data_IF_269317045293
#
_entry.id   IF_269317045293
#
_cell.length_a   1.000
_cell.length_b   1.000
_cell.length_c   1.000
_cell.angle_alpha   90.00
_cell.angle_beta   90.00
_cell.angle_gamma   90.00
#
_symmetry.space_group_name_H-M   'P 1'
#
loop_
_entity.id
_entity.type
_entity.pdbx_description
1 polymer ?
#
# COMPACT_ATOMS: atom_id res chain seq x y z
N UNK A 1 24.90 -3.24 -19.41
CA UNK A 1 23.88 -2.50 -18.96
C UNK A 1 23.84 -3.28 -17.42
N UNK A 2 23.60 -2.74 -16.30
CA UNK A 2 23.72 -3.38 -15.23
C UNK A 2 22.65 -4.70 -15.17
N UNK A 3 23.21 -5.61 -14.01
CA UNK A 3 21.86 -6.59 -13.99
C UNK A 3 20.88 -6.50 -13.07
N UNK A 4 19.25 -6.39 -12.92
CA UNK A 4 18.55 -6.26 -12.89
C UNK A 4 17.73 -7.50 -11.80
N UNK A 5 17.35 -7.76 -10.69
CA UNK A 5 17.04 -8.71 -10.08
C UNK A 5 17.39 -9.96 -10.58
N UNK A 6 19.05 -9.93 -11.02
CA UNK A 6 19.13 -11.30 -11.76
C UNK A 6 19.45 -11.49 -13.12
N UNK A 7 18.35 -10.85 -13.49
CA UNK A 7 18.10 -10.49 -15.11
C UNK A 7 19.22 -9.28 -15.60
N UNK A 8 20.11 -10.39 -16.90
CA UNK A 8 21.00 -9.56 -17.56
C UNK A 8 20.57 -9.59 -19.38
N UNK A 9 20.79 -8.60 -19.64
CA UNK A 9 20.49 -8.28 -21.02
C UNK A 9 21.47 -9.33 -21.96
N UNK A 10 20.90 -10.03 -22.44
CA UNK A 10 21.69 -10.61 -23.52
C UNK A 10 21.68 -10.37 -24.96
N UNK A 11 22.13 -8.94 -25.52
CA UNK A 11 21.96 -8.70 -26.97
C UNK A 11 22.79 -9.63 -27.95
N UNK A 12 22.22 -9.97 -28.75
CA UNK A 12 22.99 -10.95 -29.81
C UNK A 12 22.26 -10.32 -31.19
N UNK A 13 23.21 -9.12 -31.88
CA UNK A 13 23.09 -8.88 -33.32
C UNK A 13 23.58 -9.40 -34.74
N UNK A 14 22.76 -9.86 -35.24
CA UNK A 14 23.37 -10.38 -36.67
C UNK A 14 23.78 -9.16 -37.33
N UNK A 15 24.89 -9.56 -38.41
CA UNK A 15 25.28 -8.83 -39.16
C UNK A 15 24.10 -8.53 -40.72
N UNK A 16 23.82 -7.81 -41.64
CA UNK A 16 23.25 -6.92 -42.40
C UNK A 16 23.24 -8.73 -43.33
N UNK A 17 24.47 -9.06 -43.80
CA UNK A 17 25.15 -9.39 -44.95
C UNK A 17 25.02 -10.90 -44.28
N UNK A 18 24.72 -11.00 -43.07
CA UNK A 18 24.19 -12.76 -42.75
C UNK A 18 23.18 -12.67 -42.40
N UNK A 19 22.59 -11.61 -42.48
CA UNK A 19 20.92 -11.88 -42.44
C UNK A 19 20.29 -11.87 -43.41
N UNK A 20 20.77 -11.33 -44.51
CA UNK A 20 20.62 -11.14 -46.07
C UNK A 20 20.55 -12.76 -46.37
N UNK A 21 21.99 -13.63 -46.68
CA UNK A 21 22.35 -15.06 -46.38
C UNK A 21 21.65 -15.62 -46.08
N UNK A 22 21.14 -15.37 -44.74
CA UNK A 22 19.87 -16.33 -44.10
C UNK A 22 18.56 -16.44 -44.67
N UNK A 23 18.06 -15.47 -44.93
CA UNK A 23 16.92 -15.26 -45.64
C UNK A 23 17.03 -16.31 -46.73
N UNK A 24 17.93 -15.95 -48.09
CA UNK A 24 18.07 -16.58 -49.23
C UNK A 24 17.96 -17.95 -49.02
N UNK A 25 19.08 -18.36 -48.19
CA UNK A 25 19.24 -20.07 -48.14
C UNK A 25 17.75 -20.83 -46.95
N UNK A 26 17.02 -19.80 -46.21
CA UNK A 26 15.76 -19.85 -46.01
C UNK A 26 14.74 -20.25 -47.23
N UNK A 27 14.64 -19.16 -47.71
CA UNK A 27 13.51 -19.47 -48.85
C UNK A 27 13.84 -20.17 -49.59
N UNK A 28 15.29 -20.91 -50.50
CA UNK A 28 15.40 -21.71 -50.86
C UNK A 28 15.41 -23.66 -50.30
N UNK A 29 15.03 -23.46 -49.08
CA UNK A 29 14.35 -24.32 -48.19
C UNK A 29 12.88 -24.84 -48.27
N UNK A 30 12.14 -23.47 -48.34
CA UNK A 30 10.69 -23.13 -48.92
C UNK A 30 10.25 -24.04 -47.39
N UNK A 31 11.17 -23.64 -45.85
CA UNK A 31 10.02 -24.02 -44.65
C UNK A 31 9.59 -22.92 -44.18
N UNK A 32 8.41 -22.46 -43.64
CA UNK A 32 7.61 -21.45 -43.44
C UNK A 32 8.01 -20.92 -42.36
N UNK A 33 7.97 -22.46 -40.90
CA UNK A 33 8.28 -22.21 -39.72
C UNK A 33 9.95 -21.50 -39.37
N UNK A 34 11.02 -22.44 -40.02
CA UNK A 34 12.36 -21.47 -39.74
C UNK A 34 12.32 -20.16 -40.25
N UNK A 35 11.70 -19.46 -41.88
CA UNK A 35 11.33 -18.18 -41.85
C UNK A 35 11.21 -17.27 -40.59
N UNK A 36 9.70 -18.00 -40.28
CA UNK A 36 9.13 -17.16 -38.94
C UNK A 36 10.06 -17.31 -38.10
N UNK A 37 10.68 -18.00 -37.54
CA UNK A 37 11.62 -17.95 -36.22
C UNK A 37 12.52 -17.53 -36.57
N UNK A 38 13.36 -16.97 -37.88
CA UNK A 38 14.38 -16.27 -37.97
C UNK A 38 13.86 -14.98 -37.71
N UNK A 39 12.82 -14.47 -38.67
CA UNK A 39 12.45 -12.58 -38.29
C UNK A 39 11.95 -12.40 -37.16
N UNK A 40 11.37 -13.67 -36.28
CA UNK A 40 11.07 -13.38 -34.71
C UNK A 40 12.39 -13.08 -33.88
N UNK A 41 13.56 -13.85 -34.71
CA UNK A 41 14.65 -13.56 -33.58
C UNK A 41 15.40 -12.79 -34.03
N UNK A 42 15.00 -11.66 -35.28
CA UNK A 42 15.94 -10.40 -35.35
C UNK A 42 15.16 -9.01 -34.38
N UNK A 43 13.48 -9.39 -34.31
CA UNK A 43 12.93 -8.62 -33.30
C UNK A 43 13.05 -8.85 -31.90
N UNK A 44 13.89 -10.08 -31.58
CA UNK A 44 14.34 -10.46 -29.87
C UNK A 44 14.79 -9.07 -29.23
N UNK A 45 16.12 -9.01 -29.59
CA UNK A 45 17.05 -7.55 -29.24
C UNK A 45 16.15 -6.40 -28.58
N UNK A 46 15.41 -5.74 -29.75
CA UNK A 46 14.42 -4.88 -29.45
C UNK A 46 13.38 -5.12 -28.32
N UNK A 47 12.93 -6.28 -27.87
CA UNK A 47 12.08 -7.00 -27.52
C UNK A 47 12.54 -6.83 -26.01
N UNK A 48 13.74 -7.40 -25.88
CA UNK A 48 14.30 -7.10 -24.76
C UNK A 48 15.12 -6.27 -24.31
N UNK A 49 15.36 -4.80 -24.80
CA UNK A 49 15.92 -4.04 -24.39
C UNK A 49 14.33 -2.86 -24.32
N UNK A 50 13.36 -2.79 -24.64
CA UNK A 50 11.93 -2.55 -24.01
C UNK A 50 11.98 -3.42 -22.55
N UNK A 51 11.60 -4.70 -22.84
CA UNK A 51 11.93 -4.89 -21.38
C UNK A 51 13.00 -4.62 -20.45
N UNK A 52 13.84 -4.45 -20.58
CA UNK A 52 15.45 -3.69 -19.74
C UNK A 52 14.98 -2.62 -19.47
N UNK A 53 14.40 -1.18 -20.46
CA UNK A 53 13.71 -0.26 -20.06
C UNK A 53 12.57 -0.07 -19.17
N UNK A 54 11.64 -1.24 -19.35
CA UNK A 54 10.80 -1.33 -18.31
C UNK A 54 11.20 -1.66 -16.51
N UNK A 55 11.85 -3.08 -16.80
CA UNK A 55 12.24 -3.00 -15.34
C UNK A 55 13.50 -1.91 -15.18
N UNK A 56 13.95 -1.58 -15.80
CA UNK A 56 15.16 -0.13 -14.96
C UNK A 56 13.92 0.66 -14.45
N UNK A 57 13.32 1.08 -15.54
CA UNK A 57 12.59 2.24 -15.08
C UNK A 57 11.21 2.53 -13.71
N UNK A 58 11.09 0.57 -13.79
CA UNK A 58 10.35 0.28 -12.45
C UNK A 58 11.31 0.31 -11.21
N UNK A 59 11.95 -0.19 -11.02
CA UNK A 59 13.58 -0.24 -9.91
C UNK A 59 13.97 1.35 -9.60
N UNK A 60 13.82 1.84 -10.58
CA UNK A 60 14.17 3.81 -10.19
C UNK A 60 13.10 4.05 -9.79
N UNK A 61 12.25 3.84 -10.04
CA UNK A 61 10.60 4.09 -9.32
C UNK A 61 10.63 3.72 -7.51
N UNK A 62 11.05 2.45 -7.52
CA UNK A 62 11.01 1.60 -6.21
C UNK A 62 12.30 2.59 -5.36
N UNK A 63 13.32 3.11 -6.14
CA UNK A 63 14.35 3.25 -5.26
C UNK A 63 14.13 4.92 -5.02
N UNK A 64 13.70 5.98 -6.01
CA UNK A 64 13.66 7.33 -5.66
C UNK A 64 11.98 7.68 -5.21
N UNK A 65 11.37 6.35 -4.39
CA UNK A 65 10.10 6.38 -3.58
C UNK A 65 9.98 7.03 -2.78
N UNK A 66 10.99 7.45 -1.47
CA UNK A 66 10.81 7.72 -0.13
C UNK A 66 10.88 9.09 -0.48
N UNK A 67 12.24 9.39 -0.91
CA UNK A 67 13.00 10.41 -1.58
C UNK A 67 11.92 11.92 -1.95
N UNK A 68 10.74 11.13 -3.23
CA UNK A 68 9.99 11.98 -3.67
C UNK A 68 8.49 11.76 -3.25
N UNK A 69 8.53 11.42 -1.87
CA UNK A 69 7.72 11.70 -1.32
C UNK A 69 7.53 12.60 0.16
N UNK A 70 8.90 12.08 0.75
CA UNK A 70 9.57 13.06 1.42
C UNK A 70 9.93 14.59 0.51
N UNK A 71 10.02 14.79 -0.80
CA UNK A 71 10.36 15.89 -1.11
C UNK A 71 8.89 16.75 -1.56
N UNK A 72 7.86 15.73 -1.77
CA UNK A 72 6.46 16.30 -1.56
C UNK A 72 5.83 16.99 -0.91
N UNK A 73 5.99 16.38 0.45
CA UNK A 73 5.71 16.22 2.04
C UNK A 73 6.93 18.08 2.65
N UNK A 74 7.93 18.43 1.63
CA UNK A 74 8.43 19.66 2.05
C UNK A 74 8.37 20.44 1.12
N UNK A 75 7.82 20.55 0.43
CA UNK A 75 6.75 21.79 -0.65
C UNK A 75 5.50 21.69 0.01
N UNK A 76 4.73 20.67 0.32
CA UNK A 76 3.57 21.08 1.33
C UNK A 76 3.58 21.96 2.47
N UNK A 77 4.73 21.54 3.59
CA UNK A 77 5.35 22.75 4.79
C UNK A 77 5.79 23.67 4.25
N UNK A 78 6.59 23.65 3.56
CA UNK A 78 7.31 25.38 2.86
C UNK A 78 5.83 25.98 2.15
N UNK A 79 5.10 25.60 1.47
CA UNK A 79 4.03 26.33 1.01
C UNK A 79 3.10 26.43 2.48
N UNK A 80 2.85 26.18 3.53
CA UNK A 80 1.97 26.24 4.88
C UNK A 80 3.03 27.61 5.33
N UNK A 81 4.45 27.77 5.44
CA UNK A 81 5.09 28.65 6.28
C UNK A 81 5.37 29.67 5.72
N UNK A 82 5.18 29.69 4.06
CA UNK A 82 5.48 30.92 3.11
C UNK A 82 4.24 32.10 3.29
N UNK A 83 2.92 30.88 3.59
CA UNK A 83 1.53 31.59 3.48
C UNK A 83 1.31 32.88 4.56
N UNK A 84 1.90 32.58 5.85
CA UNK A 84 1.30 33.94 6.49
C UNK A 84 2.49 34.63 6.44
N UNK A 85 3.38 34.85 6.08
CA UNK A 85 4.45 35.98 5.90
C UNK A 85 4.12 36.64 4.28
N UNK A 86 3.42 36.20 3.47
CA UNK A 86 2.38 36.92 2.26
C UNK A 86 1.32 37.55 2.51
N UNK A 87 0.61 36.86 3.40
CA UNK A 87 -0.40 37.25 3.79
C UNK A 87 -1.28 38.60 3.98
N UNK A 88 -0.16 39.19 4.26
CA UNK A 88 -0.32 41.00 4.16
C UNK A 88 0.11 42.11 3.03
N UNK A 89 0.93 40.95 1.93
CA UNK A 89 1.44 41.48 1.21
C UNK A 89 0.36 42.00 -0.17
N UNK A 90 1.00 42.90 -1.13
CA UNK A 90 -0.11 42.93 -2.59
C UNK A 90 0.23 41.75 -3.25
N UNK A 91 -0.75 41.75 -3.99
CA UNK A 91 -0.70 40.20 -5.26
C UNK A 91 0.69 40.51 -6.14
N UNK A 92 0.86 42.06 -6.62
CA UNK A 92 1.69 41.99 -7.76
C UNK A 92 3.06 42.33 -7.27
N UNK A 93 3.25 42.08 -5.57
CA UNK A 93 4.79 42.22 -5.01
C UNK A 93 5.65 41.09 -5.25
N UNK A 94 6.90 41.13 -5.28
CA UNK A 94 7.81 40.09 -5.49
C UNK A 94 8.05 39.64 -4.06
N UNK A 95 7.92 38.27 -3.65
CA UNK A 95 8.02 37.75 -2.31
C UNK A 95 9.66 37.82 -2.15
N UNK A 96 10.27 37.39 -0.76
CA UNK A 96 11.78 37.51 -1.07
C UNK A 96 11.94 35.93 -0.84
N UNK A 97 13.55 36.17 -1.55
CA UNK A 97 13.98 34.87 -2.22
C UNK A 97 14.17 33.66 -0.85
N UNK A 98 14.61 34.39 0.30
CA UNK A 98 14.68 33.52 0.91
C UNK A 98 13.35 32.29 1.36
N UNK A 99 12.18 33.02 1.94
CA UNK A 99 11.48 31.68 1.52
C UNK A 99 11.17 30.63 0.24
N UNK A 100 11.20 31.52 -0.91
CA UNK A 100 10.76 31.40 -2.27
C UNK A 100 12.09 29.63 -2.49
N UNK A 101 13.44 30.04 -1.71
CA UNK A 101 14.41 29.00 -2.35
C UNK A 101 14.35 27.54 -1.79
N UNK A 102 13.75 27.27 -0.85
CA UNK A 102 13.30 26.06 -0.48
C UNK A 102 12.46 25.25 -1.38
N UNK A 103 11.52 26.11 -1.81
CA UNK A 103 10.45 25.69 -2.92
C UNK A 103 11.05 25.18 -4.40
N UNK A 104 11.50 26.28 -5.02
CA UNK A 104 12.46 26.40 -6.02
C UNK A 104 13.73 24.85 -6.16
N UNK A 105 14.03 24.43 -4.53
CA UNK A 105 15.20 23.54 -4.41
C UNK A 105 14.17 22.11 -4.40
N UNK A 106 13.20 21.79 -4.02
CA UNK A 106 12.79 20.74 -3.67
C UNK A 106 11.80 20.41 -5.31
N UNK A 107 11.18 21.42 -6.14
CA UNK A 107 11.18 21.40 -7.36
C UNK A 107 11.73 21.01 -8.64
N UNK A 108 13.27 21.17 -8.39
CA UNK A 108 14.12 21.21 -9.10
C UNK A 108 14.25 19.48 -8.98
N UNK A 109 14.54 19.30 -7.50
CA UNK A 109 14.94 17.65 -7.23
C UNK A 109 13.65 16.87 -7.31
N UNK A 110 12.47 17.17 -7.45
CA UNK A 110 11.17 16.38 -8.05
C UNK A 110 11.50 16.33 -9.20
N UNK A 111 11.98 17.16 -10.02
CA UNK A 111 12.34 17.26 -11.61
C UNK A 111 13.66 16.24 -12.00
N UNK A 112 14.25 16.06 -10.87
CA UNK A 112 15.30 15.55 -11.35
C UNK A 112 15.27 13.82 -11.03
N UNK A 113 14.65 13.61 -9.97
CA UNK A 113 13.81 12.43 -9.42
C UNK A 113 12.79 11.90 -10.58
N UNK A 114 12.01 12.52 -11.25
CA UNK A 114 11.26 12.06 -12.27
C UNK A 114 11.72 11.59 -13.32
N UNK A 115 12.76 12.82 -13.75
CA UNK A 115 13.67 12.45 -14.97
C UNK A 115 12.51 12.00 -16.57
N UNK A 116 13.29 10.74 -17.15
CA UNK A 116 12.04 10.34 -18.06
C UNK A 116 11.56 9.66 -18.19
N UNK A 117 11.51 8.90 -16.29
CA UNK A 117 10.86 7.70 -16.24
C UNK A 117 9.75 7.86 -15.87
N UNK A 118 8.89 8.90 -15.58
CA UNK A 118 7.29 9.22 -15.43
C UNK A 118 7.05 10.25 -16.41
N UNK A 119 5.99 10.23 -16.56
CA UNK A 119 5.09 11.47 -17.28
C UNK A 119 5.65 12.59 -16.31
N UNK A 120 5.28 14.07 -17.32
CA UNK A 120 5.50 14.74 -16.43
C UNK A 120 3.95 15.53 -16.03
N UNK A 121 4.29 15.85 -14.41
CA UNK A 121 3.13 15.98 -13.47
C UNK A 121 2.28 17.09 -14.21
N UNK A 122 0.47 16.92 -13.96
CA UNK A 122 -0.26 17.98 -14.28
C UNK A 122 0.04 19.09 -13.39
N UNK A 123 0.04 20.34 -14.37
CA UNK A 123 0.44 22.30 -14.02
C UNK A 123 2.34 22.23 -14.07
N UNK A 124 2.84 21.51 -14.14
CA UNK A 124 4.15 21.76 -13.72
C UNK A 124 4.60 22.65 -14.80
N UNK A 125 4.81 23.01 -15.58
CA UNK A 125 5.26 24.26 -15.89
C UNK A 125 4.45 25.01 -15.57
N UNK A 126 3.34 25.46 -15.67
CA UNK A 126 2.63 26.21 -14.49
C UNK A 126 3.23 26.96 -13.14
N UNK A 127 3.01 25.44 -12.57
CA UNK A 127 4.35 26.09 -11.59
C UNK A 127 5.52 26.04 -11.67
N UNK A 128 6.75 25.75 -12.52
CA UNK A 128 7.82 26.15 -12.75
C UNK A 128 7.91 27.82 -13.06
N UNK A 129 6.90 28.16 -13.82
CA UNK A 129 6.56 29.38 -14.05
C UNK A 129 6.52 30.62 -13.35
N UNK A 130 5.64 29.94 -12.18
CA UNK A 130 4.96 30.83 -11.04
C UNK A 130 6.03 31.10 -10.31
N UNK A 131 7.00 30.01 -9.74
CA UNK A 131 8.38 29.94 -9.28
C UNK A 131 9.23 30.84 -9.76
N UNK A 132 9.40 30.74 -10.76
CA UNK A 132 10.27 31.85 -11.39
C UNK A 132 9.48 32.99 -11.20
N UNK A 133 8.70 33.81 -11.65
CA UNK A 133 8.38 35.04 -11.57
C UNK A 133 8.18 35.40 -10.38
N UNK A 134 7.66 34.69 -8.38
CA UNK A 134 7.75 34.65 -7.31
C UNK A 134 7.26 35.95 -6.88
N UNK A 135 5.93 36.19 -7.70
CA UNK A 135 4.87 36.89 -7.03
C UNK A 135 3.71 36.45 -6.00
N UNK A 136 3.32 37.55 -5.23
CA UNK A 136 2.26 37.12 -4.47
C UNK A 136 0.90 36.24 -4.99
N UNK A 137 0.52 37.12 -6.36
CA UNK A 137 -0.18 36.08 -7.17
C UNK A 137 0.19 34.34 -7.74
N UNK A 138 1.26 34.64 -8.11
CA UNK A 138 2.12 33.41 -8.45
C UNK A 138 1.80 32.47 -7.20
N UNK A 139 2.10 32.75 -5.78
CA UNK A 139 2.33 32.08 -4.84
C UNK A 139 0.64 31.82 -5.10
N UNK A 140 -0.12 32.23 -4.96
CA UNK A 140 -1.87 32.24 -4.46
C UNK A 140 -2.46 30.86 -5.29
N UNK A 141 -1.82 30.91 -6.68
CA UNK A 141 -1.91 29.77 -7.85
C UNK A 141 -1.10 28.86 -7.77
N UNK A 142 0.27 28.76 -7.00
CA UNK A 142 0.94 27.68 -6.84
C UNK A 142 0.02 26.84 -5.70
N UNK A 143 -0.14 27.57 -4.45
CA UNK A 143 -1.32 26.75 -3.27
C UNK A 143 -2.48 26.29 -3.96
N UNK A 144 -3.18 27.55 -4.19
CA UNK A 144 -4.59 26.59 -4.61
C UNK A 144 -5.23 26.08 -6.02
N UNK A 145 -3.65 25.84 -6.73
CA UNK A 145 -4.37 25.24 -8.22
C UNK A 145 -3.30 24.16 -8.78
N UNK A 146 -1.97 24.97 -8.89
CA UNK A 146 -1.19 24.42 -9.55
C UNK A 146 -0.77 23.36 -8.43
N UNK A 147 0.43 23.42 -7.53
CA UNK A 147 0.54 22.25 -6.34
C UNK A 147 -0.29 21.10 -6.14
N UNK A 148 -1.27 21.59 -5.80
CA UNK A 148 -2.37 20.37 -5.72
C UNK A 148 -2.61 19.37 -6.71
N UNK A 149 -2.40 19.97 -7.92
CA UNK A 149 -2.78 19.24 -9.30
C UNK A 149 -1.53 18.32 -9.30
N UNK A 150 -0.10 19.39 -8.95
CA UNK A 150 0.95 18.59 -9.52
C UNK A 150 0.97 17.51 -8.75
N UNK A 151 0.74 17.71 -7.04
CA UNK A 151 0.88 16.65 -6.14
C UNK A 151 -0.16 15.32 -6.73
N UNK A 152 -1.46 15.46 -6.72
CA UNK A 152 -2.21 14.55 -7.21
C UNK A 152 -1.63 13.86 -8.25
N UNK A 153 -1.10 14.55 -9.62
CA UNK A 153 -0.97 13.58 -10.67
C UNK A 153 0.33 13.13 -10.21
N UNK A 154 1.59 13.56 -9.21
CA UNK A 154 2.93 13.04 -8.50
C UNK A 154 2.21 11.55 -8.22
N UNK A 155 1.88 11.63 -7.24
CA UNK A 155 1.07 10.37 -6.41
C UNK A 155 0.70 9.13 -6.91
N UNK A 156 -0.49 9.86 -7.90
CA UNK A 156 -0.90 8.79 -9.06
C UNK A 156 -0.26 8.07 -9.63
N UNK A 157 1.05 8.85 -10.45
CA UNK A 157 2.53 8.12 -11.07
C UNK A 157 3.38 7.13 -10.34
N UNK A 158 3.46 7.53 -8.97
CA UNK A 158 4.23 7.02 -8.09
C UNK A 158 3.72 5.12 -7.80
N UNK A 159 2.47 5.15 -7.75
CA UNK A 159 1.35 4.15 -7.54
C UNK A 159 0.83 4.10 -8.85
N UNK A 160 1.25 3.90 -10.21
CA UNK A 160 0.84 3.90 -11.47
C UNK A 160 -0.17 2.16 -11.54
N UNK A 161 -1.16 2.18 -11.98
CA UNK A 161 -1.81 1.10 -12.62
C UNK A 161 -1.05 -0.46 -13.14
N UNK A 162 -0.31 -0.01 -13.52
CA UNK A 162 0.83 -0.74 -14.11
C UNK A 162 2.45 -1.17 -13.51
N UNK A 163 2.65 -0.28 -12.57
CA UNK A 163 3.57 -1.01 -11.57
C UNK A 163 3.85 -2.81 -10.95
N UNK A 164 3.78 -3.60 -11.73
CA UNK A 164 3.14 -5.34 -10.73
C UNK A 164 4.12 -4.72 -9.76
N UNK A 165 3.68 -5.15 -8.75
CA UNK A 165 3.76 -5.36 -7.02
C UNK A 165 5.14 -6.64 -7.64
N UNK A 166 6.31 -6.76 -7.06
CA UNK A 166 7.10 -7.65 -7.17
C UNK A 166 6.41 -8.69 -6.55
N UNK A 167 5.57 -9.27 -6.98
CA UNK A 167 5.21 -10.59 -6.39
C UNK A 167 5.61 -12.13 -6.88
N UNK A 168 6.30 -12.63 -6.22
CA UNK A 168 6.87 -13.67 -6.66
C UNK A 168 5.66 -14.90 -6.39
N UNK A 169 5.68 -14.73 -7.22
CA UNK A 169 4.30 -16.16 -7.36
C UNK A 169 4.18 -16.72 -8.40
N UNK A 170 4.19 -18.02 -8.40
CA UNK A 170 4.22 -19.16 -9.14
C UNK A 170 3.10 -19.58 -10.81
N UNK A 171 2.17 -18.58 -10.41
CA UNK A 171 0.66 -18.70 -11.40
C UNK A 171 0.21 -17.56 -11.24
N UNK A 172 0.34 -16.25 -12.97
CA UNK A 172 -0.36 -15.27 -12.72
C UNK A 172 -1.95 -15.74 -13.11
N UNK A 173 -1.83 -16.91 -13.83
CA UNK A 173 -3.79 -16.96 -14.51
C UNK A 173 -4.78 -17.20 -13.44
N UNK A 174 -4.19 -17.01 -12.01
CA UNK A 174 -5.33 -16.75 -10.71
C UNK A 174 -5.68 -15.21 -10.53
N UNK A 175 -4.44 -14.52 -10.52
CA UNK A 175 -4.37 -13.39 -10.24
C UNK A 175 -5.60 -12.61 -11.46
N UNK A 176 -5.75 -12.73 -12.93
CA UNK A 176 -6.61 -12.55 -13.68
C UNK A 176 -7.85 -12.49 -13.64
N UNK A 177 -8.49 -13.91 -12.94
CA UNK A 177 -9.64 -14.52 -12.78
C UNK A 177 -10.24 -13.17 -11.43
N UNK A 178 -9.63 -12.74 -10.65
CA UNK A 178 -10.00 -12.28 -9.68
C UNK A 178 -10.36 -10.74 -9.48
N UNK A 179 -10.19 -9.61 -10.74
CA UNK A 179 -10.28 -8.47 -10.71
C UNK A 179 -10.46 -7.45 -9.56
N UNK A 180 -9.52 -7.12 -8.64
CA UNK A 180 -9.77 -6.75 -7.05
C UNK A 180 -9.47 -5.15 -7.77
N UNK A 181 -10.49 -4.17 -7.63
CA UNK A 181 -10.01 -2.88 -7.58
C UNK A 181 -9.93 -2.20 -6.26
N UNK A 182 -8.89 -2.36 -5.60
CA UNK A 182 -8.82 -1.85 -4.19
C UNK A 182 -7.23 -1.69 -3.52
N UNK A 183 -6.77 -1.20 -2.83
CA UNK A 183 -5.48 -1.40 -2.13
C UNK A 183 -4.55 -3.00 -1.95
N UNK A 184 -4.26 -3.59 -2.75
CA UNK A 184 -3.91 -4.70 -2.14
C UNK A 184 -3.11 -5.00 -1.05
N UNK A 185 -3.44 -5.68 -0.26
CA UNK A 185 -2.77 -6.03 1.10
C UNK A 185 -1.78 -7.19 0.49
N UNK A 186 -0.56 -6.49 0.82
CA UNK A 186 0.75 -7.80 0.69
C UNK A 186 0.27 -9.20 1.09
N UNK A 187 0.15 -9.50 0.84
CA UNK A 187 -0.09 -11.45 1.77
C UNK A 187 0.95 -11.27 2.65
N UNK A 188 0.98 -11.74 4.14
CA UNK A 188 1.45 -11.71 5.53
C UNK A 188 1.85 -13.18 5.48
N UNK A 189 3.25 -13.59 5.41
CA UNK A 189 3.70 -14.61 5.93
C UNK A 189 2.88 -15.06 7.46
N UNK A 190 1.96 -15.65 7.87
CA UNK A 190 1.22 -16.11 9.11
C UNK A 190 2.10 -17.24 9.27
N UNK A 191 2.87 -18.19 8.76
CA UNK A 191 2.92 -19.46 9.13
C UNK A 191 4.77 -19.00 9.50
N UNK A 192 5.10 -17.84 10.17
CA UNK A 192 6.21 -17.65 10.94
C UNK A 192 5.95 -17.06 12.20
N UNK A 193 4.44 -17.18 12.32
CA UNK A 193 4.10 -16.97 13.89
C UNK A 193 3.86 -18.07 14.68
N UNK A 194 3.96 -17.97 15.92
CA UNK A 194 3.20 -18.63 16.76
C UNK A 194 2.00 -18.19 17.08
N UNK A 195 0.71 -19.13 18.23
CA UNK A 195 -0.17 -18.72 18.23
C UNK A 195 0.01 -17.47 19.61
N UNK A 196 0.99 -17.17 19.99
CA UNK A 196 1.32 -16.21 20.90
C UNK A 196 2.07 -15.15 20.18
N UNK A 197 2.89 -15.41 18.97
CA UNK A 197 3.22 -14.57 18.56
C UNK A 197 2.05 -13.35 17.80
N UNK A 198 0.98 -14.80 17.21
CA UNK A 198 0.12 -13.56 16.73
C UNK A 198 -0.70 -12.74 18.21
N UNK A 199 -1.05 -13.14 19.14
CA UNK A 199 -1.60 -11.97 19.78
C UNK A 199 -0.71 -11.34 20.65
N UNK A 200 0.17 -11.29 20.87
CA UNK A 200 1.64 -10.30 20.41
C UNK A 200 1.47 -9.33 19.95
N UNK A 201 1.10 -9.65 18.02
CA UNK A 201 1.01 -8.52 16.67
C UNK A 201 -0.55 -8.10 17.55
N UNK A 202 -1.29 -8.60 17.40
CA UNK A 202 -2.52 -7.97 17.79
C UNK A 202 -2.46 -6.94 18.77
N UNK A 203 -2.32 -7.60 20.15
CA UNK A 203 -1.83 -6.77 20.91
C UNK A 203 -1.01 -5.14 20.67
N UNK A 204 -0.12 -5.62 19.66
CA UNK A 204 0.98 -4.30 19.62
C UNK A 204 0.03 -3.24 18.26
N UNK A 205 -0.60 -3.56 17.68
CA UNK A 205 -1.57 -3.68 16.91
C UNK A 205 -2.53 -2.63 17.72
N UNK A 206 -3.50 -2.78 18.52
CA UNK A 206 -4.51 -2.03 19.22
C UNK A 206 -3.80 -0.93 20.69
N UNK A 207 -2.11 -1.47 21.21
CA UNK A 207 -1.86 -0.74 21.69
C UNK A 207 -0.91 0.62 21.30
N UNK A 208 -0.63 0.64 19.55
CA UNK A 208 -0.62 1.63 18.79
C UNK A 208 -1.68 2.31 18.21
N UNK A 209 -2.80 1.86 18.41
CA UNK A 209 -3.90 2.68 17.65
C UNK A 209 -4.95 3.83 18.20
N UNK A 210 -5.18 5.24 17.74
CA UNK A 210 -5.58 5.78 18.97
C UNK A 210 -7.15 5.48 18.69
N UNK A 211 -7.56 5.68 20.17
CA UNK A 211 -8.81 5.30 20.50
C UNK A 211 -9.22 3.63 21.30
N UNK A 212 -8.15 3.14 21.95
CA UNK A 212 -7.70 2.09 22.31
C UNK A 212 -6.94 1.95 23.57
N UNK A 213 -8.16 2.11 24.37
CA UNK A 213 -7.24 2.56 25.64
C UNK A 213 -7.06 1.74 26.40
N UNK A 214 -5.72 1.02 27.53
CA UNK A 214 -5.66 0.28 28.57
C UNK A 214 -5.75 -1.30 27.95
N UNK A 215 -4.99 -1.51 26.74
CA UNK A 215 -4.98 -2.79 26.77
C UNK A 215 -4.36 -3.60 27.90
N UNK A 216 -5.41 -4.95 27.61
CA UNK A 216 -4.31 -5.38 28.88
C UNK A 216 -4.31 -7.09 28.15
N UNK A 217 -3.76 -7.47 28.42
CA UNK A 217 -3.04 -9.45 27.99
C UNK A 217 -3.83 -10.34 29.19
N UNK A 218 -4.51 -10.85 29.14
CA UNK A 218 -5.58 -11.45 30.50
C UNK A 218 -4.98 -12.76 30.38
N UNK A 219 -4.25 -13.60 29.63
CA UNK A 219 -3.84 -15.34 30.40
C UNK A 219 -2.90 -15.49 29.55
N UNK A 220 -1.65 -16.45 30.19
CA UNK A 220 -0.98 -16.94 29.21
C UNK A 220 -1.30 -17.73 28.73
N UNK A 221 -1.02 -17.95 26.94
CA UNK A 221 -1.14 -18.63 25.24
C UNK A 221 -1.62 -20.19 25.60
N UNK A 222 -1.54 -20.80 26.84
CA UNK A 222 -1.64 -22.13 27.10
C UNK A 222 -2.67 -22.72 28.38
N UNK A 223 -2.91 -21.53 29.10
CA UNK A 223 -3.96 -22.18 30.05
C UNK A 223 -5.06 -22.47 29.75
N UNK A 224 -5.79 -23.79 30.62
CA UNK A 224 -7.40 -24.58 30.28
C UNK A 224 -8.14 -23.56 30.50
N UNK A 225 -7.94 -22.42 30.22
CA UNK A 225 -9.16 -21.23 30.79
C UNK A 225 -9.20 -20.44 29.72
N UNK A 226 -10.87 -20.85 28.84
CA UNK A 226 -12.11 -20.16 28.26
C UNK A 226 -11.39 -18.55 27.60
N UNK A 227 -10.56 -19.07 26.66
CA UNK A 227 -10.95 -18.08 25.52
C UNK A 227 -10.91 -16.19 25.52
N UNK A 228 -9.94 -16.36 26.21
CA UNK A 228 -9.39 -14.53 26.73
C UNK A 228 -8.04 -14.29 26.68
N UNK A 229 -8.05 -13.73 25.20
CA UNK A 229 -6.95 -13.65 25.01
C UNK A 229 -6.63 -11.97 25.14
N UNK A 230 -6.96 -11.16 24.39
CA UNK A 230 -6.43 -9.48 24.92
C UNK A 230 -8.35 -8.42 25.56
N UNK A 231 -8.26 -7.91 26.57
CA UNK A 231 -9.34 -7.00 26.52
C UNK A 231 -8.73 -5.38 26.76
N UNK A 232 -9.60 -4.38 26.35
CA UNK A 232 -9.22 -3.11 25.90
C UNK A 232 -10.74 -1.95 25.80
N UNK A 233 -11.01 -1.41 26.45
CA UNK A 233 -11.68 -0.14 26.28
C UNK A 233 -10.88 0.67 24.83
N UNK A 234 -12.79 1.09 23.76
CA UNK A 234 -12.37 1.59 22.74
C UNK A 234 -13.43 3.12 23.02
N UNK A 235 -12.70 3.85 22.84
CA UNK A 235 -13.01 5.41 23.10
C UNK A 235 -12.95 5.78 21.95
N UNK A 236 -14.83 6.03 21.08
CA UNK A 236 -14.90 7.14 20.33
C UNK A 236 -15.45 8.43 20.79
N UNK A 237 -14.76 9.35 20.30
CA UNK A 237 -14.48 10.80 20.65
C UNK A 237 -15.69 11.16 19.62
N UNK A 238 -16.64 12.15 19.65
CA UNK A 238 -18.07 12.50 19.29
C UNK A 238 -17.88 14.14 19.42
N UNK A 239 -17.43 15.42 18.62
CA UNK A 239 -17.60 16.88 19.16
C UNK A 239 -18.31 16.94 19.65
N UNK A 240 -19.86 16.53 19.46
CA UNK A 240 -20.99 17.05 19.78
C UNK A 240 -21.63 15.76 20.92
N UNK A 241 -21.14 14.90 21.28
CA UNK A 241 -21.98 13.67 21.96
C UNK A 241 -21.03 13.01 23.08
N UNK A 242 -19.53 13.69 23.36
CA UNK A 242 -18.83 13.28 24.19
C UNK A 242 -17.84 12.27 23.70
N UNK A 243 -18.00 11.24 24.94
CA UNK A 243 -16.76 10.30 24.87
C UNK A 243 -17.93 9.18 24.69
N UNK A 244 -17.62 7.84 24.21
CA UNK A 244 -18.57 6.78 23.94
C UNK A 244 -17.43 5.89 24.54
N UNK A 245 -17.88 5.16 25.73
CA UNK A 245 -16.21 4.08 26.32
C UNK A 245 -17.06 2.36 25.93
N UNK A 246 -16.68 1.50 25.21
CA UNK A 246 -16.82 0.34 25.06
C UNK A 246 -15.79 -0.38 25.18
N UNK A 247 -16.28 -1.79 26.20
CA UNK A 247 -15.63 -2.82 26.41
C UNK A 247 -15.50 -3.80 25.55
N UNK A 248 -14.16 -3.61 25.19
CA UNK A 248 -13.62 -4.81 23.46
C UNK A 248 -13.18 -6.12 24.30
N UNK A 249 -13.38 -7.45 23.87
CA UNK A 249 -12.60 -8.73 24.01
C UNK A 249 -12.26 -8.57 22.34
N UNK A 250 -11.14 -9.17 22.37
CA UNK A 250 -10.68 -9.72 21.41
C UNK A 250 -10.07 -11.29 21.35
N UNK A 251 -10.73 -12.14 20.88
CA UNK A 251 -10.27 -13.63 21.14
C UNK A 251 -9.59 -13.53 19.58
N UNK A 252 -7.85 -14.42 19.06
CA UNK A 252 -7.36 -14.30 18.98
C UNK A 252 -7.23 -16.14 18.38
N UNK A 253 -7.06 -16.70 17.02
CA UNK A 253 -7.70 -17.65 16.73
C UNK A 253 -6.06 -17.72 15.43
N UNK A 254 -4.95 -17.87 15.83
CA UNK A 254 -4.26 -18.13 14.81
C UNK A 254 -4.31 -19.49 13.91
N UNK A 255 -5.26 -19.40 12.78
CA UNK A 255 -5.88 -20.57 11.94
C UNK A 255 -5.09 -20.74 10.17
N UNK A 256 -4.03 -20.87 9.73
CA UNK A 256 -3.60 -21.08 9.06
C UNK A 256 -4.57 -22.18 7.44
N UNK A 257 -5.21 -23.22 8.13
CA UNK A 257 -5.97 -24.22 6.99
C UNK A 257 -7.07 -24.25 7.77
N UNK A 258 -7.59 -24.01 8.97
CA UNK A 258 -9.09 -23.82 9.46
C UNK A 258 -9.90 -22.54 9.24
N UNK A 259 -11.01 -22.71 9.09
CA UNK A 259 -11.83 -21.36 8.87
C UNK A 259 -12.74 -21.45 10.22
N UNK A 260 -13.00 -20.40 10.75
CA UNK A 260 -13.90 -19.64 11.76
C UNK A 260 -15.46 -20.61 11.16
N UNK A 261 -16.21 -21.18 11.92
CA UNK A 261 -17.49 -21.78 11.74
C UNK A 261 -18.50 -21.16 12.45
N UNK A 262 -20.08 -21.16 12.49
CA UNK A 262 -20.85 -20.65 13.35
C UNK A 262 -20.51 -21.26 14.52
N UNK A 263 -20.41 -22.49 14.56
CA UNK A 263 -19.93 -23.09 16.07
C UNK A 263 -19.15 -22.38 16.87
N UNK A 264 -17.97 -22.05 16.45
CA UNK A 264 -17.16 -21.24 16.55
C UNK A 264 -17.14 -20.27 17.45
N UNK A 265 -18.54 -19.06 16.79
CA UNK A 265 -18.91 -17.93 17.29
C UNK A 265 -19.94 -18.29 17.72
N UNK A 266 -20.77 -19.34 18.08
CA UNK A 266 -21.50 -19.29 18.40
C UNK A 266 -20.64 -19.77 20.12
N UNK A 267 -20.08 -20.78 20.27
CA UNK A 267 -19.08 -20.89 21.31
C UNK A 267 -18.70 -19.93 22.16
N UNK A 268 -18.05 -18.86 21.37
CA UNK A 268 -17.12 -17.47 21.85
C UNK A 268 -18.56 -16.86 22.74
N UNK A 269 -19.72 -16.25 22.05
CA UNK A 269 -20.32 -15.81 22.38
C UNK A 269 -21.07 -16.23 23.51
N UNK A 270 -21.40 -17.59 24.20
CA UNK A 270 -21.06 -18.05 24.90
C UNK A 270 -20.89 -18.14 26.30
N UNK A 271 -19.22 -17.65 26.06
CA UNK A 271 -18.26 -17.65 26.90
C UNK A 271 -18.47 -16.03 27.34
N UNK A 272 -19.05 -15.03 26.53
CA UNK A 272 -18.68 -13.89 26.85
C UNK A 272 -19.70 -13.95 28.35
N UNK A 273 -20.57 -14.43 28.35
CA UNK A 273 -21.70 -13.94 29.51
C UNK A 273 -21.13 -14.85 30.31
N UNK A 274 -20.16 -15.34 30.74
CA UNK A 274 -19.10 -15.74 31.73
C UNK A 274 -18.45 -14.58 32.49
N UNK A 275 -18.23 -13.53 31.56
CA UNK A 275 -17.45 -12.58 31.81
C UNK A 275 -17.58 -11.08 32.57
N UNK A 276 -19.12 -11.42 32.71
CA UNK A 276 -19.81 -9.92 33.64
C UNK A 276 -19.71 -10.08 35.02
N UNK A 277 -19.45 -9.02 35.56
CA UNK A 277 -19.18 -7.52 35.14
C UNK A 277 -18.21 -7.30 35.44
N UNK A 278 -17.94 -6.34 34.41
CA UNK A 278 -18.62 -5.15 33.30
C UNK A 278 -19.37 -5.52 31.85
N UNK A 279 -20.25 -4.93 31.64
CA UNK A 279 -20.57 -6.18 30.32
C UNK A 279 -19.59 -5.76 29.29
N UNK A 280 -19.76 -6.54 28.71
CA UNK A 280 -18.79 -6.92 26.84
C UNK A 280 -19.93 -6.35 25.85
N UNK A 281 -19.06 -5.01 25.26
CA UNK A 281 -19.81 -4.05 24.21
C UNK A 281 -19.84 -4.92 23.02
N UNK A 282 -18.56 -5.54 23.01
CA UNK A 282 -17.82 -5.87 21.30
C UNK A 282 -17.18 -6.93 21.42
N UNK A 283 -17.03 -7.95 20.46
CA UNK A 283 -16.45 -9.20 20.70
C UNK A 283 -15.61 -9.30 19.63
N UNK A 284 -14.00 -9.29 19.38
CA UNK A 284 -13.25 -8.94 18.22
C UNK A 284 -12.88 -10.51 17.59
N UNK A 285 -12.98 -11.11 16.67
CA UNK A 285 -12.70 -12.51 16.46
C UNK A 285 -11.33 -12.14 15.30
N UNK A 286 -10.45 -12.17 15.59
CA UNK A 286 -8.77 -11.94 15.12
C UNK A 286 -8.76 -13.42 14.72
N UNK A 287 -8.64 -13.44 13.42
CA UNK A 287 -7.77 -14.54 12.55
C UNK A 287 -7.07 -14.77 11.43
N UNK A 288 -5.31 -15.51 11.49
CA UNK A 288 -4.44 -15.45 10.57
C UNK A 288 -5.36 -16.29 9.46
N UNK A 289 -6.57 -16.75 9.16
CA UNK A 289 -6.94 -17.76 7.92
C UNK A 289 -8.48 -16.65 8.30
N UNK A 290 -9.69 -17.49 7.50
CA UNK A 290 -11.12 -17.09 7.10
C UNK A 290 -11.88 -17.49 8.14
N UNK A 291 -13.26 -16.81 7.94
CA UNK A 291 -14.57 -16.91 8.09
C UNK A 291 -15.29 -18.29 6.90
N UNK A 292 -16.28 -19.38 7.56
CA UNK A 292 -16.47 -19.57 6.94
C UNK A 292 -18.32 -18.50 6.53
N UNK A 293 -18.79 -18.87 4.96
CA UNK A 293 -19.98 -18.10 4.01
C UNK A 293 -20.90 -18.14 5.63
N UNK A 294 -21.44 -19.29 5.87
CA UNK A 294 -22.00 -19.32 7.07
C UNK A 294 -22.05 -18.70 8.35
N UNK A 295 -20.38 -18.86 8.80
CA UNK A 295 -19.90 -17.60 10.00
C UNK A 295 -20.69 -16.28 9.35
N UNK A 296 -20.22 -15.91 8.36
CA UNK A 296 -20.08 -14.46 7.92
C UNK A 296 -22.02 -14.29 8.73
N UNK A 297 -22.66 -14.83 7.89
CA UNK A 297 -24.05 -14.36 7.48
C UNK A 297 -24.82 -15.02 8.91
N UNK A 298 -24.60 -15.59 10.15
CA UNK A 298 -24.77 -15.75 11.16
C UNK A 298 -24.27 -14.59 12.04
N UNK A 299 -22.72 -13.95 11.81
CA UNK A 299 -22.55 -12.74 12.21
C UNK A 299 -23.06 -11.67 11.67
N UNK A 300 -23.68 -11.29 10.83
CA UNK A 300 -24.41 -9.97 9.58
C UNK A 300 -25.64 -10.00 10.55
N UNK A 301 -26.67 -11.44 10.56
CA UNK A 301 -27.79 -11.83 10.66
C UNK A 301 -28.06 -10.91 11.97
N UNK A 302 -27.13 -11.10 13.42
CA UNK A 302 -26.90 -10.85 14.40
C UNK A 302 -26.57 -9.28 14.89
N UNK A 303 -26.05 -8.98 13.95
CA UNK A 303 -25.73 -7.42 13.83
C UNK A 303 -26.95 -6.69 13.65
N UNK A 304 -27.50 -6.95 12.63
CA UNK A 304 -29.14 -6.76 12.68
C UNK A 304 -29.98 -6.76 13.58
N UNK A 305 -29.77 -7.95 14.66
CA UNK A 305 -30.70 -8.37 15.97
C UNK A 305 -30.59 -7.01 16.68
N UNK A 306 -31.25 -6.60 17.80
CA UNK A 306 -31.35 -5.39 18.95
C UNK A 306 -30.38 -6.73 19.93
N UNK A 307 -29.56 -7.05 19.66
CA UNK A 307 -28.89 -7.36 20.76
C UNK A 307 -27.66 -6.52 20.99
N UNK A 308 -27.29 -6.59 22.50
CA UNK A 308 -26.45 -5.62 23.04
C UNK A 308 -24.79 -5.92 22.80
N UNK A 309 -24.71 -6.90 22.16
CA UNK A 309 -22.89 -7.56 22.37
C UNK A 309 -23.36 -7.15 20.39
N UNK A 310 -21.95 -6.32 19.73
CA UNK A 310 -21.83 -6.27 18.47
C UNK A 310 -20.14 -7.67 18.42
N UNK A 311 -20.88 -7.85 17.44
CA UNK A 311 -19.56 -8.85 16.87
C UNK A 311 -18.64 -8.16 15.64
N UNK A 312 -17.59 -8.23 15.74
CA UNK A 312 -16.82 -7.78 14.63
C UNK A 312 -15.57 -8.92 14.07
N UNK A 313 -15.10 -8.89 12.48
CA UNK A 313 -14.45 -10.57 12.22
C UNK A 313 -13.80 -9.77 11.83
N UNK A 314 -12.21 -9.65 12.34
CA UNK A 314 -10.88 -9.25 11.41
C UNK A 314 -9.77 -10.82 11.06
N UNK A 315 -10.78 -11.36 9.89
CA UNK A 315 -10.11 -11.87 8.88
C UNK A 315 -8.28 -11.26 8.28
N UNK A 316 -7.73 -13.04 7.63
CA UNK A 316 -6.56 -12.53 7.19
C UNK A 316 -6.26 -11.09 6.66
N UNK A 317 -7.47 -10.74 5.30
CA UNK A 317 -7.11 -9.63 4.37
C UNK A 317 -7.37 -8.53 4.97
N UNK A 318 -8.27 -8.56 6.32
CA UNK A 318 -8.41 -7.23 7.19
C UNK A 318 -7.20 -6.94 8.18
N UNK A 319 -6.39 -7.84 8.44
CA UNK A 319 -5.87 -7.91 9.35
C UNK A 319 -4.28 -7.17 8.24
N UNK A 320 -4.09 -7.85 7.40
CA UNK A 320 -3.24 -7.47 6.47
C UNK A 320 -3.23 -5.99 5.91
N UNK A 321 -4.65 -5.46 5.66
CA UNK A 321 -4.75 -4.20 5.41
C UNK A 321 -4.64 -3.17 6.55
N UNK A 322 -4.62 -4.02 8.03
CA UNK A 322 -4.23 -3.01 9.06
C UNK A 322 -3.15 -2.72 9.41
N UNK A 323 -2.08 -3.96 8.97
CA UNK A 323 -0.77 -4.16 8.94
C UNK A 323 -0.05 -3.13 8.32
N UNK A 324 -0.44 -3.19 6.51
CA UNK A 324 -0.37 -2.91 5.77
C UNK A 324 0.31 -0.99 6.07
N UNK A 325 -0.42 -0.64 6.90
CA UNK A 325 -0.51 0.99 7.15
C UNK A 325 0.34 1.09 8.58
N UNK A 326 0.80 0.17 8.94
CA UNK A 326 2.09 -0.15 10.08
C UNK A 326 3.07 -1.07 9.69
N UNK A 327 4.24 -0.38 8.52
CA UNK A 327 5.28 -1.07 8.32
C UNK A 327 6.02 -1.82 9.84
N UNK A 328 6.47 -0.78 10.45
CA UNK A 328 6.90 -1.33 11.97
C UNK A 328 6.73 -2.69 12.36
N UNK A 329 5.25 -3.03 12.64
CA UNK A 329 5.00 -3.98 13.20
C UNK A 329 5.32 -5.43 12.42
N UNK A 330 4.79 -4.70 10.80
CA UNK A 330 5.57 -5.99 9.83
C UNK A 330 6.63 -6.45 10.00
N UNK A 331 7.46 -5.30 9.95
CA UNK A 331 9.38 -6.08 10.11
C UNK A 331 9.68 -6.27 11.93
N UNK A 332 9.19 -6.35 12.95
CA UNK A 332 9.34 -6.39 14.07
C UNK A 332 8.68 -7.83 14.27
N UNK A 333 7.72 -8.22 13.77
CA UNK A 333 7.41 -10.02 13.58
C UNK A 333 7.58 -10.94 12.75
N UNK A 334 8.73 -10.10 11.51
CA UNK A 334 9.50 -10.40 10.35
C UNK A 334 8.39 -11.54 9.42
N UNK A 335 7.08 -10.37 9.21
CA UNK A 335 6.00 -11.47 8.40
C UNK A 335 6.14 -10.78 6.86
N UNK A 336 7.26 -10.33 6.38
CA UNK A 336 7.59 -10.50 5.34
C UNK A 336 8.64 -11.70 4.44
#
# INVERSE_FOLDING_TARGET
MPAIDGWRLKLDFLDLDAIAQTRFDLAEIMEPTAEISFESSLEEPSRQLREYRFRFNRKRRELIRQTLDDAIDQIDRLIREIHPTIEAMEPRASIPEAPLAGLRTHFKEITTLIGSSMPRPDRWTEMGRHLHFGQVGDFHDIEGVDWPAAKSSLRKNLYGQDDPIPVKVGDLCELIASKPSGPIPTKLNWEKLTDEEFERLIFSLIAGEPGYENPEWLTQTRAADKGRDLSVTRVNRDGLSGHLRARVIIQCKHWLERSISPADVALLREQMALWEPPRVDILIIATSGRFTTDAVAAIEKQAQSDRALRIEMWPESHLEMLLAARPALIAEFGLR
#
